data_IF_044084020371
#
_entry.id   IF_044084020371
#
_cell.length_a   1.000
_cell.length_b   1.000
_cell.length_c   1.000
_cell.angle_alpha   90.00
_cell.angle_beta   90.00
_cell.angle_gamma   90.00
#
_symmetry.space_group_name_H-M   'P 1'
#
loop_
_entity.id
_entity.type
_entity.pdbx_description
1 polymer ?
#
# COMPACT_ATOMS: atom_id res chain seq x y z
N UNK A 1 -7.49 -27.17 14.00
CA UNK A 1 -8.70 -26.28 13.36
C UNK A 1 -8.14 -25.22 13.88
N UNK A 2 -7.82 -24.19 12.64
CA UNK A 2 -7.03 -22.85 12.58
C UNK A 2 -8.22 -21.73 12.78
N UNK A 3 -8.32 -21.62 13.98
CA UNK A 3 -8.99 -20.02 14.56
C UNK A 3 -9.36 -18.74 13.70
N UNK A 4 -10.28 -18.40 12.48
CA UNK A 4 -10.05 -17.30 11.91
C UNK A 4 -10.49 -15.96 12.40
N UNK A 5 -8.97 -15.41 13.16
CA UNK A 5 -8.91 -14.18 14.06
C UNK A 5 -9.23 -13.16 12.82
N UNK A 6 -9.25 -12.90 11.68
CA UNK A 6 -9.65 -11.73 10.76
C UNK A 6 -10.68 -10.85 10.76
N UNK A 7 -10.39 -9.47 11.00
CA UNK A 7 -11.63 -8.50 10.99
C UNK A 7 -12.12 -8.52 9.44
N UNK A 8 -10.88 -8.50 8.30
CA UNK A 8 -11.20 -8.16 7.08
C UNK A 8 -10.41 -9.16 6.02
N UNK A 9 -11.26 -9.22 5.00
CA UNK A 9 -11.07 -10.19 3.62
C UNK A 9 -9.76 -9.14 3.18
N UNK A 10 -8.69 -10.37 2.88
CA UNK A 10 -7.53 -9.92 2.20
C UNK A 10 -7.74 -10.37 1.04
N UNK A 11 -6.93 -9.90 0.15
CA UNK A 11 -6.88 -9.97 -1.44
C UNK A 11 -5.14 -10.08 -1.73
N UNK A 12 -5.66 -11.42 -2.56
CA UNK A 12 -3.92 -11.70 -3.27
C UNK A 12 -4.33 -10.98 -4.28
N UNK A 13 -3.63 -9.63 -4.10
CA UNK A 13 -3.52 -8.64 -5.77
C UNK A 13 -1.73 -8.37 -5.43
N UNK A 14 -0.96 -8.85 -7.15
CA UNK A 14 -0.09 -8.60 -7.61
C UNK A 14 -0.18 -6.60 -7.90
N UNK A 15 0.19 -5.99 -6.74
CA UNK A 15 0.16 -4.24 -6.93
C UNK A 15 1.32 -4.74 -6.80
N UNK A 16 1.73 -3.29 -7.82
CA UNK A 16 3.59 -2.72 -8.08
C UNK A 16 3.10 -1.43 -6.37
N UNK A 17 4.26 -1.56 -5.55
CA UNK A 17 3.83 -1.01 -5.29
C UNK A 17 5.50 -0.16 -4.73
N UNK A 18 5.32 1.06 -4.14
CA UNK A 18 6.91 1.70 -3.52
C UNK A 18 6.95 1.93 -2.26
N UNK A 19 7.84 1.94 -1.34
CA UNK A 19 8.06 1.85 0.54
C UNK A 19 9.33 2.96 0.40
N UNK A 20 8.70 3.69 1.30
CA UNK A 20 9.93 4.53 1.63
C UNK A 20 9.85 4.70 3.25
N UNK A 21 11.13 5.04 3.98
CA UNK A 21 11.61 5.36 5.05
C UNK A 21 10.84 6.70 5.95
N UNK A 22 10.63 7.10 6.80
CA UNK A 22 9.79 8.39 7.33
C UNK A 22 10.75 9.21 7.15
N UNK A 23 10.46 10.62 6.80
CA UNK A 23 11.52 11.87 7.20
C UNK A 23 12.16 11.84 5.66
N UNK A 24 12.32 11.18 4.58
CA UNK A 24 13.04 11.21 3.17
C UNK A 24 11.60 11.13 2.19
N UNK A 25 11.27 12.49 2.22
CA UNK A 25 10.43 12.66 1.03
C UNK A 25 10.76 12.78 -0.13
N UNK A 26 11.56 12.29 -0.51
CA UNK A 26 12.44 12.32 -1.96
C UNK A 26 13.80 12.33 -2.03
N UNK A 27 14.38 11.02 -1.52
CA UNK A 27 16.25 10.60 -1.51
C UNK A 27 16.21 9.30 -0.91
N UNK A 28 15.43 9.12 -0.13
CA UNK A 28 15.70 7.09 -0.01
C UNK A 28 15.63 6.02 -1.13
N UNK A 29 15.97 5.68 -0.82
CA UNK A 29 15.83 4.46 -2.27
C UNK A 29 14.83 3.68 -2.44
N UNK A 30 13.64 4.35 -3.35
CA UNK A 30 12.60 3.61 -3.57
C UNK A 30 12.51 2.56 -4.37
N UNK A 31 12.03 1.31 -2.97
CA UNK A 31 12.25 0.48 -3.67
C UNK A 31 10.57 -0.37 -3.88
N UNK A 32 11.13 -0.44 -5.51
CA UNK A 32 9.71 -1.36 -5.85
C UNK A 32 9.45 -2.67 -5.17
N UNK A 33 8.01 -3.12 -4.75
CA UNK A 33 7.70 -4.58 -4.56
C UNK A 33 6.41 -4.81 -5.15
N UNK A 34 6.32 -5.65 -5.59
CA UNK A 34 5.44 -6.13 -6.79
C UNK A 34 4.09 -6.69 -6.19
N UNK A 35 4.18 -7.23 -4.89
CA UNK A 35 2.66 -8.04 -4.38
C UNK A 35 2.85 -7.90 -2.88
N UNK A 36 1.31 -7.48 -2.72
CA UNK A 36 1.13 -7.74 -1.04
C UNK A 36 -0.55 -7.94 -0.78
N UNK A 37 -0.53 -9.27 -0.12
CA UNK A 37 -1.76 -9.61 0.53
C UNK A 37 -1.68 -8.26 1.20
N UNK A 38 -3.16 -7.42 0.90
CA UNK A 38 -3.98 -6.24 1.31
C UNK A 38 -4.92 -6.35 1.27
N UNK A 39 -5.32 -5.39 2.34
CA UNK A 39 -6.74 -5.66 2.82
C UNK A 39 -6.86 -3.89 3.37
N UNK A 40 -8.38 -3.15 3.46
CA UNK A 40 -8.56 -2.14 4.36
C UNK A 40 -7.84 -1.67 5.07
N UNK A 41 -7.03 -2.38 6.08
CA UNK A 41 -6.24 -2.02 7.03
C UNK A 41 -4.79 -2.71 7.08
N UNK A 42 -4.38 -3.38 6.35
CA UNK A 42 -2.98 -3.50 6.25
C UNK A 42 -2.45 -4.33 4.61
N UNK A 43 -1.22 -4.49 4.67
CA UNK A 43 -0.56 -5.03 3.36
C UNK A 43 0.55 -5.72 3.90
N UNK A 44 1.06 -6.95 3.26
CA UNK A 44 2.20 -7.27 3.22
C UNK A 44 3.28 -7.14 2.60
N UNK A 45 4.00 -6.54 2.57
CA UNK A 45 5.09 -6.11 1.46
C UNK A 45 6.49 -7.14 0.96
N UNK A 46 6.01 -7.55 -0.07
CA UNK A 46 7.48 -7.81 -0.25
C UNK A 46 8.77 -7.71 -0.89
N UNK A 47 10.10 -7.37 0.37
CA UNK A 47 10.98 -6.32 -0.06
C UNK A 47 12.10 -7.07 0.53
N UNK A 48 13.37 -7.09 0.05
CA UNK A 48 14.46 -7.75 0.43
C UNK A 48 15.24 -6.39 1.70
N UNK A 49 14.69 -5.01 2.01
CA UNK A 49 15.03 -3.90 2.90
C UNK A 49 14.72 -4.55 4.22
N UNK A 50 15.28 -4.54 5.27
CA UNK A 50 15.04 -4.26 6.35
C UNK A 50 14.97 -3.24 7.07
N UNK A 51 13.08 -3.25 7.61
CA UNK A 51 12.56 -2.25 8.19
C UNK A 51 12.11 -2.37 9.32
N UNK A 52 12.56 -1.52 10.35
CA UNK A 52 12.47 -2.47 11.78
C UNK A 52 11.15 -2.62 12.19
N UNK A 53 10.56 -3.05 13.08
CA UNK A 53 9.06 -3.60 13.47
C UNK A 53 9.10 -2.16 14.37
N UNK A 54 8.05 -1.55 14.56
CA UNK A 54 7.36 -0.37 15.07
C UNK A 54 8.05 0.94 14.16
N UNK A 55 8.53 1.21 12.95
CA UNK A 55 8.99 2.36 12.13
C UNK A 55 7.70 1.95 11.60
N UNK A 56 7.21 3.54 11.39
CA UNK A 56 6.72 4.13 9.99
C UNK A 56 7.30 4.04 8.92
N UNK A 57 5.78 3.90 8.17
CA UNK A 57 6.65 3.43 6.46
C UNK A 57 5.51 4.68 5.89
N UNK A 58 6.28 5.29 4.88
CA UNK A 58 5.61 5.90 3.26
C UNK A 58 5.20 4.46 2.32
N UNK A 59 4.00 4.72 1.64
CA UNK A 59 3.50 3.70 0.63
C UNK A 59 2.98 4.10 -0.46
N UNK A 60 3.29 3.80 -1.38
CA UNK A 60 2.78 4.46 -3.16
C UNK A 60 1.93 2.94 -3.79
N UNK A 61 0.67 2.84 -4.15
CA UNK A 61 0.09 1.50 -4.21
C UNK A 61 -0.51 2.06 -5.84
N UNK A 62 -0.07 1.53 -6.93
CA UNK A 62 -0.16 1.26 -8.47
C UNK A 62 -1.38 0.62 -8.46
N UNK A 63 -2.66 0.87 -8.53
CA UNK A 63 -4.27 -0.04 -7.78
C UNK A 63 -5.15 -0.07 -9.31
N UNK A 64 -6.31 -0.48 -9.89
CA UNK A 64 -6.45 -0.46 -10.66
C UNK A 64 -8.27 0.40 -10.15
N UNK A 65 -9.19 0.59 -10.91
CA UNK A 65 -10.54 0.93 -10.52
C UNK A 65 -10.91 -0.11 -9.67
N UNK A 66 -11.09 -1.54 -10.70
CA UNK A 66 -11.58 -2.39 -10.18
C UNK A 66 -10.73 -2.94 -8.58
N UNK A 67 -9.26 -2.83 -8.53
CA UNK A 67 -8.53 -3.26 -6.71
C UNK A 67 -9.54 -2.05 -6.28
N UNK A 68 -9.27 -0.74 -6.25
CA UNK A 68 -10.16 -0.01 -5.55
C UNK A 68 -11.53 -0.31 -5.02
N UNK A 69 -12.01 -0.94 -5.59
CA UNK A 69 -13.41 -1.19 -5.13
C UNK A 69 -13.34 -2.51 -4.04
N UNK A 70 -12.30 -3.42 -4.55
CA UNK A 70 -12.29 -4.69 -3.46
C UNK A 70 -11.85 -4.32 -2.43
N UNK A 71 -10.73 -2.84 -2.42
CA UNK A 71 -10.17 -2.80 -1.04
C UNK A 71 -10.88 -1.51 -0.65
N UNK A 72 -11.80 -1.20 -0.58
CA UNK A 72 -13.50 -0.35 -0.23
C UNK A 72 -12.39 0.86 -0.02
N UNK A 73 -11.33 1.59 -0.50
CA UNK A 73 -11.08 3.02 -1.03
C UNK A 73 -11.72 4.02 -1.22
N UNK A 74 -11.65 4.39 -0.36
CA UNK A 74 -12.57 6.12 -0.05
C UNK A 74 -12.28 6.67 -1.02
N UNK A 75 -12.59 6.89 -2.79
CA UNK A 75 -12.01 7.85 -3.25
C UNK A 75 -12.73 9.38 -3.20
N UNK A 76 -12.93 10.54 -3.90
CA UNK A 76 -13.48 11.34 -3.83
C UNK A 76 -13.87 11.20 -5.13
N UNK A 77 -15.46 11.79 -5.45
CA UNK A 77 -15.55 11.88 -7.07
C UNK A 77 -14.69 12.43 -8.32
N UNK A 78 -13.99 13.81 -7.70
CA UNK A 78 -13.22 14.02 -8.27
C UNK A 78 -11.81 13.77 -8.68
N UNK A 79 -11.53 12.44 -7.71
CA UNK A 79 -10.53 11.72 -7.97
C UNK A 79 -10.87 10.69 -8.92
N UNK A 80 -12.08 10.32 -8.91
CA UNK A 80 -12.77 9.13 -9.99
C UNK A 80 -13.03 9.95 -11.55
N UNK A 81 -13.51 11.36 -11.39
CA UNK A 81 -12.92 11.37 -12.88
C UNK A 81 -11.68 11.80 -13.51
N UNK A 82 -10.61 12.21 -12.57
CA UNK A 82 -9.22 12.09 -13.15
C UNK A 82 -8.82 11.19 -13.68
N UNK A 83 -9.23 9.29 -13.48
CA UNK A 83 -8.82 8.38 -13.76
C UNK A 83 -8.71 8.14 -15.45
N UNK A 84 -7.51 8.70 -16.22
CA UNK A 84 -7.66 8.89 -17.56
C UNK A 84 -6.94 7.12 -17.91
N UNK A 85 -6.42 6.23 -17.32
CA UNK A 85 -5.65 5.63 -17.88
C UNK A 85 -5.77 4.09 -17.19
N UNK A 86 -7.24 4.33 -16.32
CA UNK A 86 -7.50 2.68 -15.31
C UNK A 86 -6.68 2.24 -13.95
N UNK A 87 -5.33 2.98 -13.95
CA UNK A 87 -4.47 3.07 -13.31
C UNK A 87 -4.24 4.52 -11.68
N UNK A 88 -4.23 4.18 -10.73
CA UNK A 88 -3.77 5.14 -9.77
C UNK A 88 -2.63 5.06 -9.04
N UNK A 89 -1.65 6.10 -8.09
CA UNK A 89 -0.88 5.87 -7.08
C UNK A 89 -2.17 5.76 -6.27
N UNK A 90 -2.00 5.11 -5.14
CA UNK A 90 -2.56 5.21 -3.61
C UNK A 90 -1.72 5.42 -2.22
N UNK A 91 -1.83 6.85 -1.76
CA UNK A 91 -0.46 6.99 -0.67
C UNK A 91 -0.97 6.12 0.52
N UNK A 92 -0.18 5.78 1.28
CA UNK A 92 -0.90 5.52 2.62
C UNK A 92 0.47 5.25 3.54
N UNK A 93 0.45 5.61 5.16
CA UNK A 93 1.14 5.34 5.62
C UNK A 93 0.92 4.22 6.53
N UNK A 94 1.77 3.30 7.34
CA UNK A 94 1.46 2.33 7.93
C UNK A 94 2.49 2.32 8.87
N UNK A 95 2.49 0.82 9.60
CA UNK A 95 3.31 0.64 10.86
C UNK A 95 3.88 -0.44 10.90
N UNK A 96 5.17 -0.51 10.72
CA UNK A 96 5.73 -2.36 10.21
C UNK A 96 5.65 -3.20 11.87
N UNK A 97 4.54 -3.67 12.22
CA UNK A 97 4.23 -4.90 12.97
C UNK A 97 4.80 -6.28 12.96
N UNK A 98 5.39 -6.70 11.93
CA UNK A 98 5.87 -7.98 11.62
C UNK A 98 6.87 -7.86 10.44
N UNK A 99 8.15 -8.24 10.57
CA UNK A 99 9.20 -8.51 9.56
C UNK A 99 8.94 -10.29 9.01
N UNK A 100 8.86 -10.64 8.09
CA UNK A 100 9.42 -12.22 7.48
C UNK A 100 10.44 -12.66 6.90
N UNK A 101 10.99 -13.02 6.41
CA UNK A 101 12.50 -13.56 5.81
C UNK A 101 11.92 -13.10 3.93
N UNK A 102 10.97 -12.74 3.81
CA UNK A 102 10.23 -12.80 1.99
C UNK A 102 9.81 -10.78 2.13
N UNK A 103 9.71 -10.45 3.81
CA UNK A 103 8.96 -8.88 3.29
C UNK A 103 8.25 -8.82 4.56
N UNK A 104 7.87 -7.81 4.94
CA UNK A 104 7.30 -6.73 6.54
C UNK A 104 5.89 -6.84 6.07
N UNK A 105 5.09 -6.86 7.14
CA UNK A 105 3.68 -6.87 6.99
C UNK A 105 3.19 -5.18 7.96
N UNK A 106 2.48 -4.47 7.39
CA UNK A 106 2.68 -3.20 7.81
C UNK A 106 1.01 -2.97 7.83
N UNK A 107 0.60 -2.42 9.14
CA UNK A 107 -0.49 -2.24 10.03
C UNK A 107 -1.06 -0.58 8.95
N UNK A 108 -1.82 -0.22 8.18
CA UNK A 108 -2.08 1.18 7.90
C UNK A 108 -2.35 2.18 8.82
N UNK A 109 -2.27 3.55 8.75
CA UNK A 109 -2.80 4.30 9.80
C UNK A 109 -3.99 4.54 9.18
N UNK A 110 -4.61 5.15 9.23
CA UNK A 110 -6.41 5.75 9.44
C UNK A 110 -6.78 6.58 8.37
N UNK A 111 -5.71 7.12 7.73
CA UNK A 111 -5.85 8.67 6.94
C UNK A 111 -4.84 7.65 5.63
N UNK A 112 -5.70 7.11 4.91
CA UNK A 112 -4.99 7.04 3.11
C UNK A 112 -5.45 8.24 2.74
N UNK A 113 -4.19 8.78 2.05
CA UNK A 113 -4.36 9.60 0.98
C UNK A 113 -4.37 9.24 -0.47
N UNK A 114 -5.68 9.39 -0.87
CA UNK A 114 -5.28 8.97 -2.25
C UNK A 114 -5.07 10.27 -3.24
N UNK A 115 -4.07 10.30 -3.49
CA UNK A 115 -3.71 11.29 -4.47
C UNK A 115 -3.20 10.91 -5.88
N UNK A 116 -3.88 11.36 -6.92
CA UNK A 116 -3.30 10.92 -7.94
C UNK A 116 -1.98 11.00 -8.19
N UNK A 117 -1.26 10.59 -9.02
CA UNK A 117 0.43 10.99 -9.15
C UNK A 117 0.01 11.32 -11.21
N UNK A 118 -0.08 12.58 -11.19
CA UNK A 118 0.67 12.53 -12.66
C UNK A 118 1.59 11.28 -13.43
N UNK A 119 1.37 10.76 -14.27
CA UNK A 119 2.72 10.11 -14.74
C UNK A 119 3.82 11.21 -14.62
N UNK A 120 4.83 10.96 -15.05
CA UNK A 120 6.32 11.22 -14.87
C UNK A 120 6.17 12.04 -16.41
N UNK A 121 6.19 12.95 -16.84
CA UNK A 121 6.39 12.86 -18.51
C UNK A 121 7.64 12.91 -19.10
#
# INVERSE_FOLDING_TARGET
MSIERRKQERFSLNIQAKISAPGRQYSAPMIETVTANISAGGAFLETSHHFPIASRVGMEFLVTYDDLKKLRFILSIESLKRLADNKVWVNATGIVIRQERTGIAVIFESDYQLTPLKPLS
#
